data_IF_381587699475
#
_entry.id   IF_381587699475
#
_cell.length_a   1.000
_cell.length_b   1.000
_cell.length_c   1.000
_cell.angle_alpha   90.00
_cell.angle_beta   90.00
_cell.angle_gamma   90.00
#
_symmetry.space_group_name_H-M   'P 1'
#
loop_
_entity.id
_entity.type
_entity.pdbx_description
1 polymer ?
#
# COMPACT_ATOMS: atom_id res chain seq x y z
N UNK A 1 -21.16 16.71 13.24
CA UNK A 1 -19.92 17.55 12.68
C UNK A 1 -19.24 16.14 12.46
N UNK A 2 -17.52 16.71 11.16
CA UNK A 2 -17.19 15.78 11.27
C UNK A 2 -15.95 14.98 12.23
N UNK A 3 -15.38 14.55 12.68
CA UNK A 3 -14.54 14.06 13.87
C UNK A 3 -13.18 15.17 13.21
N UNK A 4 -12.43 15.41 14.64
CA UNK A 4 -11.34 16.30 14.05
C UNK A 4 -10.38 15.25 13.38
N UNK A 5 -9.24 16.11 12.72
CA UNK A 5 -8.58 15.69 11.30
C UNK A 5 -7.82 14.54 12.80
N UNK A 6 -7.34 13.73 12.42
CA UNK A 6 -6.09 13.16 13.00
C UNK A 6 -4.67 13.41 13.46
N UNK A 7 -3.62 13.42 14.63
CA UNK A 7 -2.77 14.08 14.50
C UNK A 7 -1.43 13.85 13.60
N UNK A 8 -1.20 14.58 13.04
CA UNK A 8 0.09 14.66 11.85
C UNK A 8 1.27 14.16 12.77
N UNK A 9 1.67 13.22 12.47
CA UNK A 9 3.63 12.88 12.98
C UNK A 9 4.07 13.22 12.02
N UNK A 10 5.58 13.92 11.99
CA UNK A 10 6.16 14.23 10.89
C UNK A 10 7.75 12.72 10.93
N UNK A 11 7.67 12.46 10.47
CA UNK A 11 8.72 11.27 10.09
C UNK A 11 10.14 11.69 9.33
N UNK A 12 9.84 12.89 8.55
CA UNK A 12 11.17 13.92 8.51
C UNK A 12 10.98 15.18 8.40
N UNK A 13 12.11 15.90 7.70
CA UNK A 13 11.94 17.62 7.60
C UNK A 13 11.30 17.97 6.33
N UNK A 14 11.11 16.85 5.59
CA UNK A 14 9.23 17.78 3.91
C UNK A 14 8.87 17.90 4.41
N UNK A 15 7.61 18.61 4.89
CA UNK A 15 6.62 18.83 5.00
C UNK A 15 5.58 17.71 4.55
N UNK A 16 5.70 16.77 3.34
CA UNK A 16 4.88 15.87 2.77
C UNK A 16 5.60 14.44 3.70
N UNK A 17 6.61 14.42 4.71
CA UNK A 17 6.93 13.54 5.14
C UNK A 17 6.17 13.51 6.77
N UNK A 18 4.89 13.01 6.33
CA UNK A 18 4.58 13.43 7.63
C UNK A 18 3.35 11.74 7.38
N UNK A 19 2.74 11.28 8.77
CA UNK A 19 1.65 10.39 8.51
C UNK A 19 -0.08 11.02 9.88
N UNK A 20 -1.10 10.34 9.67
CA UNK A 20 -1.94 10.73 10.19
C UNK A 20 -2.05 9.54 11.19
N UNK A 21 -1.66 9.75 12.74
CA UNK A 21 -2.35 8.58 13.82
C UNK A 21 -3.78 8.45 14.00
N UNK A 22 -4.41 7.57 13.63
CA UNK A 22 -5.77 7.44 14.16
C UNK A 22 -5.68 5.86 14.89
N UNK A 23 -5.81 6.12 16.53
CA UNK A 23 -6.38 5.07 17.38
C UNK A 23 -7.55 4.74 17.26
N UNK A 24 -7.76 3.81 18.14
CA UNK A 24 -9.47 2.48 18.72
C UNK A 24 -9.61 4.08 19.70
N UNK A 25 -10.89 4.46 19.62
CA UNK A 25 -11.41 4.97 21.06
C UNK A 25 -11.12 5.00 22.36
N UNK A 26 -11.14 3.19 22.42
CA UNK A 26 -11.26 3.07 23.84
C UNK A 26 -9.90 3.34 24.68
N UNK A 27 -9.51 3.05 25.80
CA UNK A 27 -8.23 3.11 26.52
C UNK A 27 -7.46 1.85 26.00
N UNK A 28 -6.32 1.99 25.61
CA UNK A 28 -5.67 0.95 25.66
C UNK A 28 -4.20 0.95 24.82
N UNK A 29 -3.71 -0.46 24.25
CA UNK A 29 -2.50 -0.43 23.15
C UNK A 29 -1.34 -1.27 24.11
N UNK A 30 -0.21 -1.12 23.66
CA UNK A 30 -0.01 -1.12 21.89
C UNK A 30 -0.82 -1.79 21.19
N UNK A 31 -1.46 -0.83 20.12
CA UNK A 31 -2.21 -1.37 18.93
C UNK A 31 -1.61 -2.36 17.91
N UNK A 32 -2.29 -3.61 17.55
CA UNK A 32 -1.98 -3.90 16.22
C UNK A 32 -2.43 -2.55 15.23
N UNK A 33 -1.00 -2.70 14.10
CA UNK A 33 -1.48 -1.80 13.33
C UNK A 33 -1.40 -1.88 11.86
N UNK A 34 -2.19 -1.40 11.35
CA UNK A 34 -2.08 -1.05 9.73
C UNK A 34 -1.78 -0.17 9.34
N UNK A 35 -0.79 -0.11 8.68
CA UNK A 35 0.00 1.37 7.72
C UNK A 35 -0.85 1.09 6.36
N UNK A 36 -1.24 2.25 6.10
CA UNK A 36 -1.92 2.59 4.90
C UNK A 36 -1.28 3.73 3.46
N UNK A 37 -1.03 3.08 2.52
CA UNK A 37 -0.45 3.86 1.57
C UNK A 37 -1.12 4.21 0.49
N UNK A 38 -1.11 5.29 0.30
CA UNK A 38 -2.38 6.16 -0.88
C UNK A 38 -1.91 5.54 -2.24
N UNK A 39 -2.77 5.77 -3.35
CA UNK A 39 -2.80 5.45 -4.86
C UNK A 39 -2.48 6.71 -5.32
N UNK A 40 -2.56 6.75 -6.79
CA UNK A 40 -2.41 8.18 -7.33
C UNK A 40 -1.38 8.21 -8.84
N UNK A 41 -0.88 7.26 -8.94
CA UNK A 41 0.16 7.05 -10.04
C UNK A 41 0.86 7.89 -9.52
N UNK A 42 1.66 8.20 -8.33
CA UNK A 42 2.56 8.80 -7.97
C UNK A 42 2.60 9.95 -8.71
N UNK A 43 1.49 10.76 -8.41
CA UNK A 43 1.00 12.06 -9.04
C UNK A 43 0.74 13.04 -7.49
N UNK A 44 1.16 14.33 -7.11
CA UNK A 44 1.26 15.39 -6.52
C UNK A 44 -0.29 15.52 -6.17
N UNK A 45 -1.33 15.13 -7.15
CA UNK A 45 -2.27 15.89 -7.29
C UNK A 45 -3.31 14.79 -5.76
N UNK A 46 -2.90 13.59 -5.70
CA UNK A 46 -3.26 12.78 -4.57
C UNK A 46 -1.87 12.89 -3.71
N UNK A 47 -2.95 12.83 -2.49
CA UNK A 47 -2.69 12.57 -1.14
C UNK A 47 -3.09 11.84 -0.05
N UNK A 48 -2.90 11.44 1.22
CA UNK A 48 -3.10 10.34 1.91
C UNK A 48 -4.92 10.62 2.50
N UNK A 49 -5.40 12.06 2.18
CA UNK A 49 -6.72 11.90 2.50
C UNK A 49 -7.51 11.02 1.82
N UNK A 50 -7.22 10.16 0.62
CA UNK A 50 -7.84 8.87 0.05
C UNK A 50 -8.19 8.19 0.15
N UNK A 51 -7.00 7.87 1.57
CA UNK A 51 -7.17 6.52 2.78
C UNK A 51 -7.82 6.32 3.98
N UNK A 52 -7.76 8.02 4.34
CA UNK A 52 -8.89 8.65 5.28
C UNK A 52 -10.07 7.50 5.65
N UNK A 53 -10.48 8.06 5.15
CA UNK A 53 -11.87 6.63 5.27
C UNK A 53 -11.60 5.14 5.66
N UNK A 54 -10.44 4.37 5.28
CA UNK A 54 -10.26 3.22 5.59
C UNK A 54 -9.43 3.71 6.64
N UNK A 55 -8.46 4.06 7.38
CA UNK A 55 -8.05 4.55 8.16
C UNK A 55 -8.69 5.27 9.95
N UNK A 56 -9.97 5.31 9.60
CA UNK A 56 -10.92 5.95 10.57
C UNK A 56 -11.56 4.35 10.76
N UNK A 57 -12.14 3.99 9.58
CA UNK A 57 -12.43 2.24 9.26
C UNK A 57 -11.90 1.04 10.46
N UNK A 58 -10.94 1.01 10.42
CA UNK A 58 -9.81 0.37 11.14
C UNK A 58 -10.13 0.70 12.07
N UNK A 59 -9.44 2.27 12.67
CA UNK A 59 -9.75 2.56 14.31
C UNK A 59 -10.86 2.36 14.73
N UNK A 60 -12.44 2.52 14.37
CA UNK A 60 -13.39 1.95 14.66
C UNK A 60 -13.47 0.24 14.91
N UNK A 61 -12.31 -0.45 14.45
CA UNK A 61 -12.54 -2.03 14.57
C UNK A 61 -11.48 -2.42 15.63
N UNK A 62 -11.04 -1.24 16.04
CA UNK A 62 -9.64 -2.00 17.39
C UNK A 62 -8.22 -1.94 16.92
N UNK A 63 -7.98 -1.63 15.61
CA UNK A 63 -6.55 -1.54 14.96
C UNK A 63 -6.09 -0.01 15.08
N UNK A 64 -4.56 0.26 15.65
CA UNK A 64 -3.98 1.62 15.38
C UNK A 64 -4.34 1.69 13.65
N UNK A 65 -4.22 2.95 12.67
CA UNK A 65 -3.75 3.10 11.26
C UNK A 65 -3.17 3.99 11.34
N UNK A 66 -1.92 4.07 10.47
CA UNK A 66 -0.94 4.99 10.30
C UNK A 66 -1.06 4.77 8.85
N UNK A 67 -1.08 6.24 8.42
CA UNK A 67 -1.94 6.80 6.90
C UNK A 67 -0.64 7.52 6.42
N UNK A 68 0.51 7.13 6.11
CA UNK A 68 1.56 7.58 5.42
C UNK A 68 1.03 8.81 4.38
N UNK A 69 1.42 9.60 4.20
CA UNK A 69 1.64 10.99 2.91
C UNK A 69 3.33 10.31 2.65
N UNK A 70 3.51 11.24 1.47
CA UNK A 70 5.18 10.58 0.92
C UNK A 70 5.33 11.70 -0.29
N UNK A 71 6.44 11.76 -0.46
CA UNK A 71 6.81 12.79 -1.88
C UNK A 71 6.62 12.37 -2.97
N UNK A 72 6.17 12.95 -3.97
CA UNK A 72 5.97 12.19 -5.37
C UNK A 72 7.10 12.82 -6.26
N UNK A 73 8.45 12.38 -5.86
CA UNK A 73 9.58 12.85 -6.24
C UNK A 73 9.94 12.19 -7.47
N UNK A 74 9.83 10.77 -8.25
CA UNK A 74 10.14 9.54 -8.45
C UNK A 74 10.72 8.76 -7.48
N UNK A 75 11.66 7.84 -8.39
CA UNK A 75 12.14 6.80 -8.20
C UNK A 75 13.21 7.05 -7.63
N UNK A 76 13.93 6.73 -6.53
CA UNK A 76 13.93 5.95 -5.08
C UNK A 76 12.94 6.73 -4.02
N UNK A 77 12.81 8.06 -4.68
CA UNK A 77 12.89 8.92 -3.19
C UNK A 77 11.33 8.57 -2.83
N UNK A 78 10.29 8.28 -3.72
CA UNK A 78 9.17 7.94 -2.95
C UNK A 78 9.16 7.08 -2.38
N UNK A 79 9.64 5.02 -2.67
CA UNK A 79 10.11 4.47 -1.84
C UNK A 79 10.37 4.64 -0.91
N UNK A 80 11.83 5.75 -0.96
CA UNK A 80 12.31 5.75 0.61
C UNK A 80 11.88 6.37 1.90
N UNK A 81 10.58 7.73 1.38
CA UNK A 81 9.70 8.02 2.25
C UNK A 81 8.84 7.05 2.79
N UNK A 82 8.12 6.16 1.63
CA UNK A 82 7.54 4.74 2.24
C UNK A 82 7.95 4.05 3.43
N UNK A 83 9.24 3.63 3.21
CA UNK A 83 10.22 2.89 4.09
C UNK A 83 10.58 4.24 5.71
N UNK A 84 10.53 4.72 5.25
CA UNK A 84 10.93 6.20 6.39
C UNK A 84 9.52 6.27 7.19
N UNK A 85 8.87 6.16 6.44
CA UNK A 85 7.19 6.38 7.02
C UNK A 85 6.76 5.33 8.49
N UNK A 86 7.29 4.03 7.91
CA UNK A 86 6.75 2.72 8.08
C UNK A 86 7.79 2.21 9.24
N UNK A 87 9.36 2.80 9.29
CA UNK A 87 10.00 2.80 10.39
C UNK A 87 9.30 3.51 11.68
N UNK A 88 9.17 4.89 11.33
CA UNK A 88 8.62 5.81 11.87
C UNK A 88 7.79 5.41 12.91
N UNK A 89 7.08 4.01 12.96
CA UNK A 89 5.96 2.98 14.36
C UNK A 89 6.77 3.03 15.45
N UNK A 90 8.24 2.58 14.94
CA UNK A 90 9.48 2.27 16.07
C UNK A 90 9.27 3.15 17.36
N UNK A 91 8.89 4.52 16.70
CA UNK A 91 9.26 5.70 17.81
C UNK A 91 7.50 6.13 18.59
N UNK A 92 6.32 5.19 18.60
CA UNK A 92 5.73 5.59 18.76
C UNK A 92 4.90 4.49 19.83
N UNK A 93 4.96 4.74 21.51
CA UNK A 93 4.83 3.65 22.17
C UNK A 93 3.44 3.41 22.38
N UNK A 94 2.62 3.86 21.31
CA UNK A 94 0.79 3.15 21.26
C UNK A 94 1.00 2.58 20.40
N UNK A 95 1.48 1.76 19.37
CA UNK A 95 1.60 0.80 18.77
C UNK A 95 2.36 -0.09 18.78
N UNK A 96 1.74 -1.75 18.35
CA UNK A 96 2.61 -3.08 18.47
C UNK A 96 3.00 -2.89 17.06
N UNK A 97 4.26 -2.53 17.00
CA UNK A 97 5.53 -2.78 16.06
C UNK A 97 5.81 -4.39 15.67
N UNK A 98 5.63 -5.38 16.28
CA UNK A 98 5.32 -6.96 16.18
C UNK A 98 3.83 -7.17 15.58
N UNK A 99 2.96 -6.51 15.24
CA UNK A 99 2.26 -6.87 14.95
C UNK A 99 1.58 -5.58 13.58
N UNK A 100 1.89 -5.52 12.89
CA UNK A 100 2.46 -4.48 11.56
C UNK A 100 1.68 -5.43 10.38
N UNK A 101 1.10 -4.69 10.26
CA UNK A 101 0.48 -5.19 7.81
C UNK A 101 0.33 -3.29 7.73
N UNK A 102 0.73 -3.90 6.35
CA UNK A 102 1.32 -3.09 5.37
C UNK A 102 -0.09 -2.81 4.34
N UNK A 103 -0.70 -1.83 4.23
CA UNK A 103 -2.10 -2.07 3.15
C UNK A 103 -1.84 -0.91 1.77
N UNK A 104 -1.50 -0.88 0.87
CA UNK A 104 -1.44 -0.12 -0.42
C UNK A 104 -2.47 -0.26 -1.52
N UNK A 105 -2.73 1.17 -2.02
CA UNK A 105 -3.61 1.16 -3.01
C UNK A 105 -3.49 1.14 -4.00
N UNK A 106 -3.37 0.98 -5.14
CA UNK A 106 -3.03 1.55 -6.79
C UNK A 106 -1.25 1.74 -6.67
N UNK A 107 -1.41 2.53 -7.34
CA UNK A 107 0.62 2.62 -6.52
C UNK A 107 0.91 2.55 -5.34
N UNK A 108 0.50 2.59 -4.95
CA UNK A 108 0.81 2.38 -3.24
C UNK A 108 0.34 1.48 -2.99
N UNK A 109 -0.22 0.07 -3.66
CA UNK A 109 0.75 -1.22 -3.53
C UNK A 109 1.63 -1.53 -4.21
N UNK A 110 1.96 -1.41 -5.35
CA UNK A 110 3.30 -1.15 -5.63
C UNK A 110 4.28 -0.49 -4.28
N UNK A 111 4.48 0.67 -4.15
CA UNK A 111 5.00 0.88 -2.68
C UNK A 111 5.22 -0.17 -1.68
N UNK A 112 3.91 -0.46 -1.41
CA UNK A 112 3.64 -1.23 -0.01
C UNK A 112 4.63 -2.67 -0.37
N UNK A 113 4.49 -3.45 -0.90
CA UNK A 113 5.23 -4.43 -1.46
C UNK A 113 6.99 -4.06 -1.54
N UNK A 114 7.01 -2.85 -2.43
CA UNK A 114 8.50 -2.82 -2.37
C UNK A 114 9.22 -2.50 -0.83
N UNK A 115 8.26 -1.46 -0.19
CA UNK A 115 9.27 -1.26 1.12
C UNK A 115 9.25 -2.58 2.31
N UNK A 116 8.31 -3.62 2.06
CA UNK A 116 8.45 -4.53 2.70
C UNK A 116 9.66 -5.24 2.77
N UNK A 117 10.71 -5.38 1.82
CA UNK A 117 12.16 -5.83 1.47
C UNK A 117 12.91 -4.82 1.95
N UNK A 118 12.26 -3.51 2.69
CA UNK A 118 13.33 -2.40 3.08
C UNK A 118 13.28 -1.95 4.32
N UNK A 119 12.15 -1.82 4.81
CA UNK A 119 11.65 -1.40 6.25
C UNK A 119 12.32 -2.05 7.57
N UNK A 120 13.15 -1.87 8.37
CA UNK A 120 13.27 -2.09 9.67
C UNK A 120 12.43 -2.58 10.58
N UNK A 121 10.99 -2.08 10.52
CA UNK A 121 9.95 -2.54 11.40
C UNK A 121 9.10 -4.00 10.32
N UNK A 122 9.64 -4.78 11.12
CA UNK A 122 9.13 -6.16 10.27
C UNK A 122 7.85 -6.08 9.93
N UNK A 123 7.56 -6.26 8.59
CA UNK A 123 6.15 -6.48 7.93
C UNK A 123 5.45 -7.57 8.43
N UNK A 124 4.55 -8.28 9.25
CA UNK A 124 3.50 -9.27 9.19
C UNK A 124 2.97 -9.54 7.87
N UNK A 125 2.55 -8.67 7.05
CA UNK A 125 2.24 -9.03 5.75
C UNK A 125 1.99 -8.22 4.92
N UNK A 126 1.90 -8.19 3.66
CA UNK A 126 1.22 -7.04 2.86
C UNK A 126 0.35 -7.07 1.98
N UNK A 127 -0.94 -6.05 1.97
CA UNK A 127 -2.46 -6.38 1.15
C UNK A 127 -1.84 -5.06 0.55
N UNK A 128 -2.18 -5.28 -1.09
CA UNK A 128 -2.61 -5.09 -2.18
C UNK A 128 -3.48 -4.44 -2.95
N UNK A 129 -4.37 -3.45 -2.54
CA UNK A 129 -5.48 -3.36 -3.28
C UNK A 129 -5.36 -2.64 -4.38
N UNK A 130 -5.91 -3.36 -5.35
CA UNK A 130 -6.21 -2.88 -6.70
C UNK A 130 -4.36 -2.35 -7.50
N UNK A 131 -3.71 -3.08 -7.08
CA UNK A 131 -2.14 -2.47 -7.17
C UNK A 131 -1.56 -2.86 -8.99
N UNK A 132 -0.78 -1.66 -9.34
CA UNK A 132 0.43 -1.90 -10.35
C UNK A 132 1.53 -2.38 -9.63
N UNK A 133 1.53 -3.42 -10.28
CA UNK A 133 2.66 -4.89 -9.52
C UNK A 133 3.94 -5.38 -10.69
N UNK A 134 3.27 -4.64 -12.05
CA UNK A 134 4.30 -5.04 -13.07
C UNK A 134 4.77 -3.82 -14.03
N UNK A 135 5.42 -3.06 -13.43
CA UNK A 135 5.91 -1.71 -13.74
C UNK A 135 6.17 -1.57 -15.55
N UNK A 136 6.81 -2.74 -15.85
CA UNK A 136 6.75 -2.91 -17.39
C UNK A 136 5.95 -3.36 -18.34
N UNK A 137 4.96 -4.03 -17.82
CA UNK A 137 3.45 -4.10 -18.42
C UNK A 137 2.52 -2.89 -18.10
N UNK A 138 2.87 -2.30 -16.99
CA UNK A 138 2.30 -1.43 -16.79
C UNK A 138 2.60 -0.04 -17.92
N UNK A 139 3.85 0.50 -18.05
CA UNK A 139 4.32 1.39 -18.90
C UNK A 139 3.83 1.06 -20.02
N UNK A 140 4.08 -0.60 -20.85
CA UNK A 140 3.54 -0.56 -22.30
C UNK A 140 2.32 -0.63 -22.55
N UNK A 141 1.46 -0.94 -21.49
CA UNK A 141 0.02 -0.60 -21.58
C UNK A 141 -0.25 1.23 -21.54
N UNK A 142 0.44 1.84 -21.66
CA UNK A 142 0.41 3.38 -20.89
C UNK A 142 -0.45 3.80 -19.97
N UNK A 143 -0.42 3.02 -18.51
CA UNK A 143 -1.55 2.88 -17.50
C UNK A 143 -1.09 4.67 -16.77
N UNK A 144 -2.63 4.79 -16.66
CA UNK A 144 -2.54 6.03 -16.54
C UNK A 144 -1.71 8.11 -16.70
N UNK A 145 -1.91 7.58 -18.27
CA UNK A 145 -1.23 8.62 -19.47
C UNK A 145 0.54 8.46 -18.83
N UNK A 146 1.44 7.21 -19.29
CA UNK A 146 2.50 7.22 -19.00
C UNK A 146 3.11 7.63 -17.61
N UNK A 147 2.14 7.51 -16.26
CA UNK A 147 2.59 7.49 -15.33
C UNK A 147 3.79 6.47 -14.78
N UNK A 148 3.87 5.58 -15.56
CA UNK A 148 5.29 4.47 -14.69
C UNK A 148 6.21 4.95 -15.26
N UNK A 149 6.49 5.63 -16.79
CA UNK A 149 7.06 6.43 -17.03
C UNK A 149 8.00 7.37 -16.57
N UNK A 150 7.02 8.56 -16.28
CA UNK A 150 6.80 9.63 -15.63
C UNK A 150 7.68 9.54 -13.71
N UNK A 151 6.83 8.14 -13.21
CA UNK A 151 8.06 7.77 -11.94
C UNK A 151 9.60 7.21 -12.34
N UNK A 152 9.51 6.73 -13.10
CA UNK A 152 10.46 6.21 -13.39
C UNK A 152 11.80 6.86 -13.75
N UNK A 153 11.24 7.84 -14.74
CA UNK A 153 11.99 8.86 -15.74
C UNK A 153 12.27 8.35 -16.96
N UNK A 154 11.62 7.34 -17.74
CA UNK A 154 11.82 7.02 -19.16
C UNK A 154 11.22 5.58 -19.48
N UNK A 155 11.59 5.37 -20.52
CA UNK A 155 10.89 3.96 -20.99
C UNK A 155 11.44 2.71 -20.66
N UNK A 156 10.78 1.79 -20.37
CA UNK A 156 11.26 0.37 -19.96
C UNK A 156 12.83 0.09 -20.76
N UNK A 157 13.11 0.28 -21.58
CA UNK A 157 14.26 -0.04 -22.67
C UNK A 157 15.46 0.85 -22.09
N UNK A 158 15.10 2.27 -21.33
CA UNK A 158 15.85 3.12 -21.93
C UNK A 158 16.26 3.29 -19.69
N UNK A 159 15.51 2.60 -19.30
CA UNK A 159 16.06 2.76 -17.44
C UNK A 159 15.67 1.46 -17.28
N UNK A 160 16.08 0.12 -17.79
CA UNK A 160 15.42 -1.43 -17.79
C UNK A 160 15.80 -1.34 -15.78
N UNK A 161 17.08 -0.78 -15.50
CA UNK A 161 17.29 -1.40 -13.74
C UNK A 161 16.28 -0.60 -12.69
N UNK A 162 16.17 0.88 -13.26
CA UNK A 162 14.57 1.17 -12.42
C UNK A 162 13.72 0.45 -12.40
N UNK A 163 12.95 -0.06 -13.73
CA UNK A 163 11.78 -0.62 -13.56
C UNK A 163 12.26 -2.05 -13.08
N UNK A 164 13.49 -2.78 -12.90
CA UNK A 164 13.98 -4.07 -12.34
C UNK A 164 13.89 -3.98 -10.68
N UNK A 165 14.52 -2.66 -10.00
CA UNK A 165 14.34 -2.45 -9.30
C UNK A 165 12.56 -2.30 -8.12
N UNK A 166 12.12 -1.19 -9.01
CA UNK A 166 10.61 -0.50 -8.49
C UNK A 166 9.68 -1.81 -8.82
N UNK A 167 9.63 -2.35 -9.71
CA UNK A 167 8.77 -3.56 -9.69
C UNK A 167 8.25 -4.90 -9.03
N UNK A 168 7.53 -4.19 -7.93
CA UNK A 168 7.46 -5.70 -7.38
C UNK A 168 7.53 -7.56 -8.32
N UNK A 169 6.73 -7.44 -9.19
CA UNK A 169 7.08 -8.69 -10.12
C UNK A 169 8.03 -9.11 -10.56
N UNK A 170 9.45 -8.23 -10.53
CA UNK A 170 10.85 -8.31 -10.58
C UNK A 170 11.68 -8.46 -9.80
N UNK A 171 11.14 -8.34 -8.38
CA UNK A 171 11.56 -8.93 -7.17
C UNK A 171 11.31 -9.89 -6.34
N UNK A 172 10.16 -11.10 -6.77
CA UNK A 172 10.40 -12.37 -6.08
C UNK A 172 11.27 -13.19 -6.07
N UNK A 173 11.09 -14.36 -4.89
CA UNK A 173 10.21 -13.74 -3.42
C UNK A 173 10.10 -12.67 -2.97
N UNK A 174 9.61 -12.29 -2.23
CA UNK A 174 9.36 -11.54 -1.46
C UNK A 174 9.22 -11.68 0.44
N UNK A 175 9.10 -13.23 0.04
CA UNK A 175 9.20 -13.30 1.77
C UNK A 175 8.71 -12.94 3.02
N UNK A 176 7.25 -12.68 2.63
CA UNK A 176 6.40 -11.89 3.30
C UNK A 176 4.91 -12.82 2.92
N UNK A 177 4.48 -12.63 3.78
CA UNK A 177 2.79 -13.10 3.47
C UNK A 177 2.49 -11.69 2.63
N UNK A 178 1.25 -12.57 1.72
CA UNK A 178 0.64 -10.96 0.31
C UNK A 178 -0.93 -11.45 0.70
N UNK A 179 -1.65 -11.01 0.53
CA UNK A 179 -2.88 -10.38 0.17
C UNK A 179 -3.05 -9.68 -0.96
N UNK A 180 -3.72 -9.92 -2.18
CA UNK A 180 -4.03 -9.22 -3.66
C UNK A 180 -5.85 -9.29 -3.33
N UNK A 181 -6.56 -8.05 -3.31
CA UNK A 181 -7.52 -7.95 -3.58
C UNK A 181 -7.74 -6.71 -4.67
N UNK A 182 -8.73 -7.05 -5.78
CA UNK A 182 -8.88 -6.63 -6.92
C UNK A 182 -10.13 -6.63 -7.84
N UNK A 183 -10.85 -5.58 -8.09
CA UNK A 183 -11.96 -5.48 -8.80
C UNK A 183 -12.08 -6.17 -10.07
N UNK A 184 -13.02 -6.79 -10.21
CA UNK A 184 -12.64 -7.36 -11.54
C UNK A 184 -13.12 -6.52 -12.55
N UNK A 185 -14.21 -5.50 -12.15
CA UNK A 185 -14.38 -4.35 -12.97
C UNK A 185 -13.48 -3.45 -13.18
N UNK A 186 -12.75 -3.33 -12.67
CA UNK A 186 -11.32 -2.49 -12.67
C UNK A 186 -10.58 -2.24 -13.95
N UNK A 187 -11.06 -0.77 -14.35
CA UNK A 187 -11.09 -0.38 -15.78
C UNK A 187 -9.71 0.38 -15.70
N UNK A 188 -9.22 1.03 -14.64
CA UNK A 188 -8.01 1.73 -14.26
C UNK A 188 -6.49 1.36 -14.07
N UNK A 189 -6.79 -0.06 -13.40
CA UNK A 189 -5.45 -0.71 -13.15
C UNK A 189 -6.38 -2.04 -13.94
N UNK A 190 -5.68 -2.20 -15.09
CA UNK A 190 -6.45 -3.82 -15.07
C UNK A 190 -6.15 -5.49 -14.54
N UNK A 191 -7.12 -5.89 -13.52
CA UNK A 191 -6.84 -7.17 -12.96
C UNK A 191 -5.82 -8.25 -13.35
N UNK A 192 -5.44 -7.90 -15.16
CA UNK A 192 -3.79 -8.92 -15.08
C UNK A 192 -3.10 -8.61 -14.67
N UNK A 193 -2.65 -7.26 -13.32
CA UNK A 193 -1.78 -6.78 -13.17
C UNK A 193 -1.45 -8.30 -11.73
N UNK A 194 -2.80 -8.07 -11.03
CA UNK A 194 -2.56 -8.77 -9.88
C UNK A 194 -2.92 -10.32 -9.86
N UNK A 195 -3.26 -10.68 -11.20
CA UNK A 195 -3.30 -12.13 -11.37
C UNK A 195 -1.99 -12.76 -11.88
N UNK A 196 -1.35 -11.95 -13.08
CA UNK A 196 0.11 -12.03 -13.44
C UNK A 196 1.06 -12.03 -12.56
N UNK A 197 1.40 -11.39 -11.20
CA UNK A 197 2.29 -11.06 -9.95
C UNK A 197 2.05 -12.41 -9.31
N UNK A 198 0.06 -12.42 -9.33
CA UNK A 198 -0.02 -13.91 -8.24
C UNK A 198 0.85 -15.24 -8.79
N UNK A 199 0.54 -15.17 -9.83
CA UNK A 199 0.83 -16.71 -10.78
C UNK A 199 2.80 -16.36 -10.23
N UNK A 200 3.20 -15.80 -10.87
CA UNK A 200 4.69 -15.58 -11.00
C UNK A 200 5.26 -15.44 -8.99
N UNK A 201 4.51 -14.84 -7.72
CA UNK A 201 4.97 -14.96 -6.83
C UNK A 201 4.42 -16.25 -5.89
N UNK A 202 3.47 -17.33 -6.64
CA UNK A 202 3.33 -18.45 -6.27
C UNK A 202 4.34 -19.12 -7.07
N UNK A 203 5.01 -19.13 -7.91
CA UNK A 203 6.01 -19.87 -8.60
C UNK A 203 7.49 -19.82 -8.03
N UNK A 204 7.64 -18.34 -7.57
CA UNK A 204 8.75 -18.27 -6.95
C UNK A 204 8.68 -18.91 -5.23
N UNK A 205 7.59 -19.22 -4.87
CA UNK A 205 7.64 -19.78 -3.46
C UNK A 205 6.75 -19.16 -2.33
N UNK A 206 6.32 -17.96 -2.48
CA UNK A 206 6.14 -16.79 -2.02
C UNK A 206 4.22 -17.55 -1.08
N UNK A 207 4.11 -16.68 -0.23
CA UNK A 207 2.58 -17.04 0.58
C UNK A 207 1.73 -15.88 -0.03
N UNK A 208 0.93 -16.75 -0.99
CA UNK A 208 0.11 -15.28 -1.85
C UNK A 208 -1.32 -16.05 -1.92
N UNK A 209 -2.16 -14.88 -1.18
CA UNK A 209 -3.54 -15.10 -1.59
C UNK A 209 -4.15 -14.27 -2.45
N UNK A 210 -4.97 -13.87 -3.97
CA UNK A 210 -5.53 -13.09 -4.57
C UNK A 210 -7.10 -13.56 -4.17
N UNK A 211 -8.01 -12.32 -3.68
CA UNK A 211 -9.28 -11.97 -3.75
C UNK A 211 -9.96 -11.28 -5.05
N UNK A 212 -10.64 -11.77 -6.10
CA UNK A 212 -11.28 -10.86 -6.78
C UNK A 212 -12.66 -10.72 -6.61
N UNK A 213 -12.98 -9.82 -6.53
CA UNK A 213 -14.43 -9.40 -6.04
C UNK A 213 -15.07 -9.01 -6.91
N UNK A 214 -16.45 -9.56 -7.25
CA UNK A 214 -17.14 -9.45 -8.54
C UNK A 214 -18.20 -8.32 -8.62
N UNK A 215 -17.82 -7.74 -9.93
CA UNK A 215 -18.61 -6.43 -9.77
C UNK A 215 -17.93 -4.88 -8.70
N UNK A 216 -16.60 -5.16 -8.39
CA UNK A 216 -16.02 -4.06 -7.88
C UNK A 216 -15.26 -3.57 -8.24
N UNK A 217 -14.66 -1.78 -8.42
CA UNK A 217 -14.42 -1.68 -9.24
C UNK A 217 -12.98 -0.87 -8.54
N UNK A 218 -11.96 -0.31 -9.20
CA UNK A 218 -10.89 0.38 -8.84
C UNK A 218 -11.04 1.34 -7.45
N UNK A 219 -12.01 1.82 -7.06
CA UNK A 219 -12.17 2.72 -5.80
C UNK A 219 -13.27 1.78 -4.83
N UNK A 220 -14.05 0.69 -5.22
CA UNK A 220 -14.71 -0.31 -4.27
C UNK A 220 -13.91 -0.91 -3.66
N UNK A 221 -12.72 -1.14 -3.48
CA UNK A 221 -11.45 -1.35 -2.81
C UNK A 221 -11.13 -1.14 -2.02
N UNK A 222 -11.33 0.90 -1.93
CA UNK A 222 -10.90 1.41 -0.73
C UNK A 222 -12.10 2.24 -0.45
N UNK A 223 -13.51 1.68 -0.43
CA UNK A 223 -14.68 1.96 0.05
C UNK A 223 -15.03 1.03 1.67
N UNK A 224 -14.83 2.22 2.51
CA UNK A 224 -14.80 1.22 3.81
C UNK A 224 -15.93 -0.20 3.76
N UNK A 225 -17.46 0.76 3.35
CA UNK A 225 -18.79 -0.61 3.32
C UNK A 225 -18.93 -1.37 2.54
N UNK A 226 -17.69 -1.22 1.08
CA UNK A 226 -17.88 -2.30 0.16
C UNK A 226 -17.45 -3.90 0.73
N UNK A 227 -18.21 -4.46 0.15
CA UNK A 227 -17.78 -6.08 0.25
C UNK A 227 -16.24 -6.35 0.02
N UNK A 228 -15.45 -5.73 -0.96
CA UNK A 228 -14.64 -5.55 -1.36
C UNK A 228 -13.19 -5.28 -0.39
N UNK A 229 -13.37 -4.01 0.44
CA UNK A 229 -12.54 -3.68 1.49
C UNK A 229 -13.05 -4.97 2.50
N UNK A 230 -14.13 -5.53 2.50
CA UNK A 230 -14.61 -6.08 4.03
C UNK A 230 -13.65 -7.65 3.79
N UNK A 231 -13.38 -7.99 2.25
CA UNK A 231 -12.60 -9.16 2.34
C UNK A 231 -11.18 -8.96 2.95
N UNK A 232 -10.75 -7.51 3.19
CA UNK A 232 -9.31 -7.21 4.07
C UNK A 232 -9.54 -7.31 5.35
N UNK A 233 -10.60 -6.37 5.77
CA UNK A 233 -10.85 -6.82 7.56
C UNK A 233 -11.07 -7.83 7.36
N UNK A 234 -11.67 -8.71 7.60
CA UNK A 234 -12.15 -10.14 7.79
C UNK A 234 -10.70 -11.09 7.77
N UNK A 235 -9.66 -11.07 7.11
CA UNK A 235 -8.42 -11.94 6.77
C UNK A 235 -6.99 -10.52 8.29
N UNK A 236 -7.68 -9.47 8.15
CA UNK A 236 -6.51 -8.66 9.05
C UNK A 236 -6.64 -9.69 10.59
N UNK A 237 -7.14 -10.48 11.63
CA UNK A 237 -6.52 -11.14 12.04
C UNK A 237 -5.48 -11.95 12.47
N UNK A 238 -5.39 -12.60 11.18
CA UNK A 238 -4.70 -14.08 10.93
C UNK A 238 -3.59 -13.30 10.02
N UNK A 239 -3.71 -12.24 9.62
CA UNK A 239 -2.56 -11.15 8.69
C UNK A 239 -1.61 -10.83 9.68
N UNK A 240 -1.93 -10.34 11.34
CA UNK A 240 -1.25 -9.82 12.21
C UNK A 240 -0.64 -11.09 13.54
N UNK A 241 -1.17 -11.99 13.11
CA UNK A 241 -0.86 -13.17 14.30
C UNK A 241 -1.76 -13.21 15.55
#
# INVERSE_FOLDING_TARGET
>A
MPPPPAPAVAYGTHPEQVANLHLPAEDGGPWPTVVLVHGGFWRRRWDRTTTTPLARDLAARGYAAWNVEYRRDGWPTTLHDVVAGIDALAEQDSLDTDRVVAVGHSAGGQLALRAAAHAGVRLRAVVSLAGVLDLVAGARANLGDGACQAFLGGEPDEVAERYAEASPAARLPLGVPQLLVHGRNDDIVPPGQSRGYAAAARAAGDRIELVEPSGADHFDVVEPTHAAWLEVVDRLPGLLG
#
